data_IF_555957124348
#
_entry.id   IF_555957124348
#
_cell.length_a   1.000
_cell.length_b   1.000
_cell.length_c   1.000
_cell.angle_alpha   90.00
_cell.angle_beta   90.00
_cell.angle_gamma   90.00
#
_symmetry.space_group_name_H-M   'P 1'
#
loop_
_entity.id
_entity.type
_entity.pdbx_description
1 polymer ?
#
# COMPACT_ATOMS: atom_id res chain seq x y z
N UNK A 1 17.35 -3.68 -10.35
CA UNK A 1 16.32 -4.19 -10.54
C UNK A 1 15.09 -3.86 -11.59
N UNK A 2 15.53 -2.73 -11.76
CA UNK A 2 14.68 -1.91 -13.29
C UNK A 2 15.62 -2.47 -14.38
N UNK A 3 16.65 -2.36 -14.33
CA UNK A 3 17.65 -2.94 -15.41
C UNK A 3 17.55 -4.25 -15.81
N UNK A 4 16.93 -5.20 -15.00
CA UNK A 4 16.85 -6.82 -16.14
C UNK A 4 15.63 -6.50 -16.84
N UNK A 5 14.59 -6.23 -16.14
CA UNK A 5 13.20 -5.87 -17.19
C UNK A 5 13.24 -4.82 -18.25
N UNK A 6 14.09 -4.24 -18.35
CA UNK A 6 14.55 -3.43 -19.12
C UNK A 6 15.44 -3.75 -20.22
N UNK A 7 16.30 -4.88 -19.74
CA UNK A 7 17.20 -6.06 -20.59
C UNK A 7 16.56 -6.69 -21.21
N UNK A 8 15.61 -7.50 -20.71
CA UNK A 8 14.49 -8.27 -21.29
C UNK A 8 13.96 -7.55 -22.39
N UNK A 9 12.89 -7.01 -22.13
CA UNK A 9 12.00 -6.08 -23.31
C UNK A 9 13.02 -6.07 -24.48
N UNK A 10 14.27 -5.31 -24.22
CA UNK A 10 15.10 -4.84 -25.46
C UNK A 10 15.86 -6.46 -26.23
N UNK A 11 15.84 -7.29 -25.54
CA UNK A 11 16.04 -8.78 -25.80
C UNK A 11 15.49 -9.01 -26.60
N UNK A 12 13.94 -9.64 -26.34
CA UNK A 12 12.84 -9.39 -27.02
C UNK A 12 13.11 -9.01 -28.44
N UNK A 13 12.62 -7.69 -28.14
CA UNK A 13 12.84 -7.02 -29.41
C UNK A 13 13.75 -7.16 -30.84
N UNK A 14 15.26 -7.52 -29.65
CA UNK A 14 16.10 -8.04 -31.19
C UNK A 14 15.91 -9.41 -31.36
N UNK A 15 15.41 -10.21 -30.78
CA UNK A 15 14.97 -11.40 -31.37
C UNK A 15 13.96 -11.39 -31.72
N UNK A 16 12.65 -10.62 -31.88
CA UNK A 16 11.55 -10.23 -33.07
C UNK A 16 12.05 -9.62 -34.39
N UNK A 17 12.58 -8.77 -34.27
CA UNK A 17 13.78 -8.33 -35.31
C UNK A 17 14.34 -9.07 -36.35
N UNK A 18 15.44 -9.60 -35.59
CA UNK A 18 16.25 -10.66 -36.12
C UNK A 18 15.14 -11.93 -37.49
N UNK A 19 13.98 -12.44 -36.45
CA UNK A 19 13.09 -13.20 -36.92
C UNK A 19 12.51 -12.72 -37.90
N UNK A 20 12.19 -11.25 -37.98
CA UNK A 20 12.01 -10.46 -39.21
C UNK A 20 12.85 -10.28 -40.39
N UNK A 21 13.98 -10.03 -40.18
CA UNK A 21 15.10 -10.03 -40.91
C UNK A 21 15.43 -11.34 -41.33
N UNK A 22 15.14 -12.48 -40.99
CA UNK A 22 15.37 -13.43 -41.35
C UNK A 22 13.99 -14.17 -42.48
N UNK A 23 12.88 -13.50 -42.13
CA UNK A 23 11.79 -13.87 -43.25
C UNK A 23 12.05 -12.84 -44.46
N UNK A 24 12.00 -11.45 -44.29
CA UNK A 24 12.42 -11.38 -45.36
C UNK A 24 13.85 -11.22 -46.19
N UNK A 25 14.52 -11.87 -45.56
CA UNK A 25 15.80 -12.73 -46.58
C UNK A 25 15.91 -14.30 -47.00
N UNK A 26 14.10 -14.82 -47.14
CA UNK A 26 13.88 -16.12 -47.01
C UNK A 26 13.19 -16.35 -48.03
N UNK A 27 13.13 -17.78 -49.60
CA UNK A 27 12.79 -17.77 -50.34
C UNK A 27 11.96 -18.59 -50.49
N UNK A 28 11.74 -19.74 -49.41
CA UNK A 28 10.97 -20.71 -49.20
C UNK A 28 9.46 -19.99 -48.17
N UNK A 29 8.47 -20.19 -48.89
CA UNK A 29 7.16 -19.21 -48.51
C UNK A 29 6.64 -19.99 -46.90
N UNK A 30 7.12 -21.20 -47.27
CA UNK A 30 6.58 -22.08 -45.64
C UNK A 30 7.31 -21.97 -44.38
N UNK A 31 9.04 -21.26 -44.88
CA UNK A 31 9.58 -21.16 -43.90
C UNK A 31 9.72 -19.41 -43.71
N UNK A 32 9.28 -18.23 -44.40
CA UNK A 32 9.01 -16.95 -44.38
C UNK A 32 8.01 -16.69 -43.59
N UNK A 33 7.37 -17.81 -43.57
CA UNK A 33 5.88 -17.63 -43.07
C UNK A 33 6.69 -18.08 -41.42
N UNK A 34 6.62 -19.10 -41.02
CA UNK A 34 7.10 -19.67 -39.79
C UNK A 34 7.94 -18.40 -38.81
N UNK A 35 8.83 -17.66 -39.53
CA UNK A 35 9.78 -16.51 -38.94
C UNK A 35 9.16 -15.63 -38.93
N UNK A 36 7.66 -15.26 -39.49
CA UNK A 36 6.94 -14.27 -39.36
C UNK A 36 6.16 -13.89 -38.11
N UNK A 37 5.35 -15.54 -38.31
CA UNK A 37 4.93 -15.81 -37.18
C UNK A 37 5.64 -16.04 -35.74
N UNK A 38 6.85 -16.45 -35.76
CA UNK A 38 7.48 -16.49 -34.70
C UNK A 38 7.76 -14.99 -33.98
N UNK A 39 8.22 -14.52 -35.02
CA UNK A 39 8.31 -12.69 -34.77
C UNK A 39 7.09 -12.12 -33.90
N UNK A 40 6.16 -12.60 -34.42
CA UNK A 40 4.99 -11.82 -33.92
C UNK A 40 4.36 -12.45 -32.62
N UNK A 41 4.55 -13.60 -32.78
CA UNK A 41 4.37 -14.43 -31.16
C UNK A 41 5.45 -14.44 -29.75
N UNK A 42 6.56 -13.83 -30.72
CA UNK A 42 7.82 -13.34 -29.45
C UNK A 42 7.24 -12.06 -28.80
N UNK A 43 6.58 -11.00 -29.58
CA UNK A 43 6.08 -9.65 -29.42
C UNK A 43 5.16 -9.78 -28.66
N UNK A 44 4.16 -10.64 -28.93
CA UNK A 44 2.49 -11.00 -28.04
C UNK A 44 2.96 -11.05 -26.92
N UNK A 45 3.89 -12.35 -26.65
CA UNK A 45 4.37 -13.24 -25.82
C UNK A 45 4.88 -12.00 -24.61
N UNK A 46 6.04 -11.13 -25.19
CA UNK A 46 6.56 -10.47 -24.68
C UNK A 46 5.26 -9.45 -23.39
N UNK A 47 5.00 -8.78 -24.80
CA UNK A 47 3.65 -8.17 -24.13
C UNK A 47 2.84 -8.30 -23.04
N UNK A 48 2.35 -9.76 -23.45
CA UNK A 48 1.00 -9.85 -22.52
C UNK A 48 1.94 -10.37 -21.26
N UNK A 49 3.68 -10.54 -21.15
CA UNK A 49 4.25 -11.21 -20.16
C UNK A 49 4.06 -9.77 -19.45
N UNK A 50 4.71 -8.90 -19.93
CA UNK A 50 4.73 -7.05 -19.54
C UNK A 50 3.13 -6.66 -18.43
N UNK A 51 2.47 -7.10 -19.32
CA UNK A 51 0.93 -7.05 -18.75
C UNK A 51 0.37 -7.78 -17.55
N UNK A 52 0.82 -8.72 -17.45
CA UNK A 52 0.58 -9.97 -16.55
C UNK A 52 1.07 -10.18 -15.19
N UNK A 53 3.02 -9.79 -15.87
CA UNK A 53 3.76 -9.95 -14.37
C UNK A 53 4.72 -8.38 -13.77
N UNK A 54 3.97 -7.48 -14.59
CA UNK A 54 4.37 -5.76 -13.98
C UNK A 54 3.65 -5.28 -14.21
N UNK A 55 2.47 -4.72 -15.04
CA UNK A 55 1.70 -3.63 -14.88
C UNK A 55 0.88 -4.10 -14.17
N UNK A 56 -0.47 -5.16 -14.08
CA UNK A 56 -0.96 -5.44 -13.00
C UNK A 56 -1.25 -5.72 -11.54
N UNK A 57 0.36 -6.41 -11.56
CA UNK A 57 0.62 -6.47 -9.84
C UNK A 57 1.00 -4.94 -9.56
N UNK A 58 1.50 -3.85 -10.11
CA UNK A 58 1.96 -2.78 -9.93
C UNK A 58 0.48 -1.89 -9.82
N UNK A 59 -0.02 -1.93 -10.50
CA UNK A 59 -1.33 -1.08 -10.15
C UNK A 59 -2.26 -2.15 -9.29
N UNK A 60 -2.25 -2.98 -8.95
CA UNK A 60 -3.12 -3.92 -7.54
C UNK A 60 -2.25 -3.27 -6.19
N UNK A 61 -0.76 -3.59 -6.34
CA UNK A 61 -0.36 -2.56 -5.33
C UNK A 61 -0.67 -1.62 -4.60
N UNK A 62 -0.44 -0.78 -5.92
CA UNK A 62 -1.25 0.81 -5.87
C UNK A 62 -2.55 1.23 -4.92
N UNK A 63 -3.73 0.52 -5.83
CA UNK A 63 -4.82 0.47 -5.05
C UNK A 63 -4.83 0.20 -3.42
N UNK A 64 -4.49 -1.01 -3.72
CA UNK A 64 -3.96 -1.90 -1.85
C UNK A 64 -3.04 -0.61 -1.00
N UNK A 65 -2.17 -0.08 -1.56
CA UNK A 65 -1.38 0.88 0.01
C UNK A 65 -2.73 1.98 -0.07
N UNK A 66 -3.24 2.88 -1.85
CA UNK A 66 -3.94 3.93 -1.22
C UNK A 66 -5.07 3.83 -0.42
N UNK A 67 -5.82 2.29 -0.20
CA UNK A 67 -7.00 1.52 0.71
C UNK A 67 -6.16 2.08 1.73
N UNK A 68 -4.86 1.56 2.29
CA UNK A 68 -4.05 1.44 3.41
C UNK A 68 -4.35 2.73 4.38
N UNK A 69 -3.87 3.69 2.93
CA UNK A 69 -3.92 5.26 3.33
C UNK A 69 -4.86 5.62 4.11
N UNK A 70 -5.68 5.69 3.42
CA UNK A 70 -7.15 6.55 3.56
C UNK A 70 -8.05 5.62 4.88
N UNK A 71 -8.11 4.25 4.83
CA UNK A 71 -8.62 4.23 6.13
C UNK A 71 -7.95 3.21 7.41
N UNK A 72 -6.57 3.49 7.53
CA UNK A 72 -5.46 3.05 8.40
C UNK A 72 -4.97 4.12 9.00
N UNK A 73 -3.93 4.57 7.61
CA UNK A 73 -2.78 5.65 8.05
C UNK A 73 -3.73 7.25 8.69
N UNK A 74 -4.52 7.34 7.82
CA UNK A 74 -5.00 8.72 7.90
C UNK A 74 -6.15 8.90 9.21
N UNK A 75 -7.25 7.77 9.45
CA UNK A 75 -7.88 7.97 10.98
C UNK A 75 -7.10 7.65 12.03
N UNK A 76 -5.77 7.02 11.88
CA UNK A 76 -4.75 6.56 13.38
C UNK A 76 -4.39 7.93 13.63
N UNK A 77 -3.70 8.63 12.95
CA UNK A 77 -3.02 10.19 12.62
C UNK A 77 -4.05 10.86 13.49
N UNK A 78 -5.37 11.36 12.50
CA UNK A 78 -6.77 11.96 13.89
C UNK A 78 -6.76 11.55 15.45
N UNK A 79 -6.88 10.07 15.26
CA UNK A 79 -7.02 10.20 16.44
C UNK A 79 -6.00 10.12 17.64
N UNK A 80 -4.65 9.90 16.99
CA UNK A 80 -3.26 9.96 18.19
C UNK A 80 -3.29 11.97 18.43
N UNK A 81 -3.71 12.13 17.20
CA UNK A 81 -3.85 13.95 17.80
C UNK A 81 -5.13 14.26 18.28
N UNK A 82 -6.27 13.61 18.09
CA UNK A 82 -7.10 14.25 18.99
C UNK A 82 -6.91 13.52 20.51
N UNK A 83 -6.42 12.50 20.98
CA UNK A 83 -5.80 11.72 21.89
C UNK A 83 -4.55 12.62 22.55
N UNK A 84 -3.97 13.45 22.26
CA UNK A 84 -3.34 14.40 22.55
C UNK A 84 -3.50 15.70 22.87
N UNK A 85 -4.19 16.17 22.30
CA UNK A 85 -5.46 17.48 22.59
C UNK A 85 -6.36 17.10 23.69
N UNK A 86 -6.54 15.61 23.78
CA UNK A 86 -7.63 15.43 24.99
C UNK A 86 -7.07 15.31 26.35
N UNK A 87 -5.41 14.78 26.41
CA UNK A 87 -4.67 14.58 27.72
C UNK A 87 -4.04 16.07 27.68
N UNK A 88 -3.61 17.22 27.01
CA UNK A 88 -3.41 18.26 27.10
C UNK A 88 -4.21 18.95 27.99
N UNK A 89 -5.82 18.87 27.48
CA UNK A 89 -7.03 19.50 28.00
C UNK A 89 -7.04 19.23 29.49
N UNK A 90 -6.62 17.33 29.70
CA UNK A 90 -7.24 16.94 31.17
C UNK A 90 -5.99 17.31 32.10
N UNK A 91 -4.71 17.88 32.04
CA UNK A 91 -3.66 18.38 32.26
C UNK A 91 -3.92 19.47 32.96
N UNK A 92 -4.64 20.44 31.93
CA UNK A 92 -4.64 21.64 32.58
C UNK A 92 -6.15 21.75 33.60
N UNK A 93 -7.32 21.09 33.31
CA UNK A 93 -8.22 21.08 33.82
C UNK A 93 -8.02 20.49 34.99
N UNK A 94 -7.19 19.64 35.47
CA UNK A 94 -6.69 18.61 36.67
C UNK A 94 -5.40 19.87 37.46
N UNK A 95 -4.54 20.70 36.94
CA UNK A 95 -3.90 21.81 37.60
C UNK A 95 -4.84 23.13 38.40
N UNK A 96 -5.74 22.96 37.24
CA UNK A 96 -7.14 24.38 36.99
C UNK A 96 -7.73 23.62 39.08
N UNK A 97 -8.25 22.71 38.79
CA UNK A 97 -8.68 22.21 40.25
C UNK A 97 -7.75 22.06 41.68
N UNK A 98 -6.23 22.21 41.34
CA UNK A 98 -5.74 22.00 42.35
C UNK A 98 -5.25 23.07 42.87
N UNK A 99 -5.76 24.86 42.24
CA UNK A 99 -5.29 25.96 42.38
C UNK A 99 -6.26 26.35 43.63
N UNK A 100 -5.42 26.51 45.12
CA UNK A 100 -6.05 27.15 46.17
C UNK A 100 -6.97 28.20 46.18
N UNK A 101 -7.30 29.26 44.94
CA UNK A 101 -7.85 30.38 45.36
C UNK A 101 -9.21 30.35 44.50
N UNK A 102 -9.70 28.78 44.43
CA UNK A 102 -11.21 28.54 43.68
C UNK A 102 -11.83 28.38 44.97
N UNK A 103 -13.35 29.22 44.82
CA UNK A 103 -14.29 28.65 45.40
C UNK A 103 -14.69 27.11 45.45
N UNK A 104 -15.57 26.94 46.94
CA UNK A 104 -15.95 25.38 47.07
C UNK A 104 -16.54 25.20 45.09
N UNK A 105 -17.87 25.98 45.14
CA UNK A 105 -18.44 26.22 44.04
C UNK A 105 -17.96 25.36 42.60
N UNK A 106 -16.60 26.48 42.39
CA UNK A 106 -16.21 26.47 41.43
C UNK A 106 -15.26 25.03 41.31
N UNK A 107 -14.85 24.69 42.75
CA UNK A 107 -13.88 23.80 42.05
C UNK A 107 -14.75 22.44 41.89
N UNK A 108 -15.69 22.18 42.60
CA UNK A 108 -16.64 21.14 42.11
C UNK A 108 -17.19 21.35 40.47
N UNK A 109 -17.13 22.28 40.03
CA UNK A 109 -17.86 22.76 38.88
C UNK A 109 -16.70 21.70 38.08
N UNK A 110 -15.82 22.22 38.23
CA UNK A 110 -14.34 21.45 37.33
C UNK A 110 -13.70 20.38 37.37
N UNK A 111 -14.12 20.19 38.83
CA UNK A 111 -14.23 18.65 38.92
C UNK A 111 -15.08 17.66 38.13
N UNK A 112 -16.45 18.19 37.81
CA UNK A 112 -17.08 17.28 37.10
C UNK A 112 -16.52 17.72 35.36
N UNK A 113 -16.05 18.43 35.24
CA UNK A 113 -15.11 18.66 33.85
C UNK A 113 -13.94 17.64 34.02
N UNK A 114 -13.28 17.41 34.60
CA UNK A 114 -12.29 16.82 34.58
C UNK A 114 -12.72 15.30 34.69
N UNK A 115 -13.79 14.72 35.37
CA UNK A 115 -14.45 13.38 34.74
C UNK A 115 -14.91 13.36 33.90
N UNK A 116 -15.45 14.82 32.78
CA UNK A 116 -15.95 14.28 31.50
C UNK A 116 -15.11 14.18 30.36
N UNK A 117 -13.80 15.21 30.99
CA UNK A 117 -12.45 14.90 30.16
C UNK A 117 -11.68 13.40 30.08
N UNK A 118 -11.68 12.88 31.58
CA UNK A 118 -11.15 11.49 31.78
C UNK A 118 -12.12 10.51 31.10
N UNK A 119 -13.19 10.51 30.67
CA UNK A 119 -14.34 9.68 30.20
C UNK A 119 -13.95 10.01 28.31
N UNK A 120 -13.66 11.29 28.15
CA UNK A 120 -12.93 11.64 26.55
C UNK A 120 -11.67 10.92 26.70
N UNK A 121 -10.72 10.76 27.27
CA UNK A 121 -9.44 10.14 27.07
C UNK A 121 -9.62 9.03 27.05
N UNK A 122 -10.42 8.53 27.75
CA UNK A 122 -10.58 6.60 27.57
C UNK A 122 -11.12 6.06 26.80
N UNK A 123 -12.28 7.06 26.05
CA UNK A 123 -13.22 7.00 24.85
C UNK A 123 -11.97 6.80 23.59
N UNK A 124 -10.82 8.14 23.27
CA UNK A 124 -10.24 7.83 22.12
C UNK A 124 -8.96 7.04 23.16
N UNK A 125 -8.81 6.69 23.49
CA UNK A 125 -7.94 5.40 23.54
C UNK A 125 -8.64 3.80 23.30
N UNK A 126 -9.78 3.56 23.57
CA UNK A 126 -10.60 3.00 23.07
C UNK A 126 -10.68 2.79 21.86
N UNK A 127 -11.03 3.78 20.83
CA UNK A 127 -10.78 3.59 19.15
C UNK A 127 -9.47 3.66 18.74
N UNK A 128 -8.66 4.16 19.62
CA UNK A 128 -7.29 3.91 18.92
C UNK A 128 -6.98 2.53 18.56
N UNK A 129 -7.21 1.48 19.81
CA UNK A 129 -6.84 0.36 20.28
C UNK A 129 -7.88 -1.07 19.30
N UNK A 130 -8.76 -0.26 19.26
CA UNK A 130 -9.86 -0.77 17.78
C UNK A 130 -9.25 -0.44 16.81
N UNK A 131 -8.53 0.18 16.27
CA UNK A 131 -8.24 1.13 15.04
C UNK A 131 -7.15 -0.09 14.83
N UNK A 132 -5.95 0.04 16.00
CA UNK A 132 -4.86 -0.74 15.74
C UNK A 132 -5.35 -2.04 15.39
N UNK A 133 -5.95 -3.08 16.42
CA UNK A 133 -6.06 -4.42 15.83
C UNK A 133 -6.68 -4.59 14.55
N UNK A 134 -7.75 -3.66 14.33
CA UNK A 134 -8.12 -3.53 12.51
C UNK A 134 -7.09 -3.50 11.26
N UNK A 135 -6.01 -2.57 11.57
CA UNK A 135 -4.91 -2.12 10.83
C UNK A 135 -4.12 -3.49 10.81
N UNK A 136 -3.84 -4.08 11.99
CA UNK A 136 -3.09 -5.51 12.28
C UNK A 136 -3.79 -6.31 11.28
N UNK A 137 -4.98 -6.61 11.37
CA UNK A 137 -5.88 -7.68 10.50
C UNK A 137 -5.50 -7.21 8.91
N UNK A 138 -5.89 -5.61 8.54
CA UNK A 138 -5.87 -5.39 7.00
C UNK A 138 -4.17 -5.99 6.43
N UNK A 139 -3.53 -5.29 7.76
CA UNK A 139 -1.99 -5.51 7.34
C UNK A 139 -1.24 -6.68 6.49
N UNK A 140 -2.00 -7.98 7.90
CA UNK A 140 -1.49 -9.44 7.36
C UNK A 140 -2.70 -10.04 6.15
N UNK A 141 -3.72 -9.92 5.73
CA UNK A 141 -4.59 -10.01 5.37
C UNK A 141 -4.19 -9.67 3.71
N UNK A 142 -3.95 -8.12 3.60
CA UNK A 142 -3.64 -7.79 2.05
C UNK A 142 -2.25 -7.50 2.07
N UNK A 143 -1.42 -6.62 2.98
CA UNK A 143 -0.02 -6.68 2.42
C UNK A 143 0.68 -7.72 2.06
N UNK A 144 0.63 -8.24 3.40
CA UNK A 144 1.44 -9.63 3.03
C UNK A 144 1.03 -10.96 1.85
N UNK A 145 -0.05 -10.84 1.47
CA UNK A 145 -0.60 -11.59 0.52
C UNK A 145 -0.11 -10.94 -0.41
N UNK A 146 0.09 -9.87 -0.87
CA UNK A 146 0.55 -9.09 -1.90
C UNK A 146 2.28 -9.01 -2.40
N UNK A 147 2.83 -8.83 -1.16
CA UNK A 147 4.15 -9.18 -1.29
C UNK A 147 5.30 -10.45 -1.32
N UNK A 148 3.86 -11.82 -0.75
CA UNK A 148 4.16 -13.42 -1.33
C UNK A 148 3.62 -13.24 -2.65
N UNK A 149 2.91 -13.07 -3.36
CA UNK A 149 2.92 -12.71 -4.83
C UNK A 149 3.43 -12.05 -5.64
N UNK A 150 4.50 -11.49 -5.26
CA UNK A 150 5.39 -10.51 -5.94
C UNK A 150 6.42 -11.61 -5.87
N UNK A 151 6.87 -12.01 -4.56
CA UNK A 151 8.11 -13.54 -4.21
C UNK A 151 7.59 -14.80 -5.05
N UNK A 152 6.13 -14.97 -5.57
CA UNK A 152 6.05 -16.39 -6.10
C UNK A 152 6.26 -15.73 -7.23
N UNK A 153 5.52 -14.73 -7.77
CA UNK A 153 6.56 -14.46 -8.87
C UNK A 153 8.04 -13.94 -9.23
N UNK A 154 8.51 -13.53 -8.49
CA UNK A 154 9.83 -13.45 -8.34
C UNK A 154 10.47 -15.09 -9.02
N UNK A 155 9.65 -15.89 -7.98
CA UNK A 155 10.59 -17.03 -8.21
C UNK A 155 9.92 -17.84 -10.08
N UNK A 156 9.42 -17.63 -10.64
CA UNK A 156 8.40 -18.36 -11.81
C UNK A 156 9.36 -17.44 -12.83
N UNK A 157 9.76 -16.23 -12.49
CA UNK A 157 10.56 -15.87 -13.69
C UNK A 157 12.05 -16.41 -13.76
N UNK A 158 12.83 -16.86 -12.78
CA UNK A 158 13.88 -17.37 -12.75
C UNK A 158 14.43 -19.23 -12.59
N UNK A 159 13.11 -19.33 -13.42
CA UNK A 159 13.54 -21.67 -13.47
C UNK A 159 12.99 -21.01 -14.89
#
# INVERSE_FOLDING_TARGET
MVTFREQRDVHVAKVAKALEECAAQENVTSLQRAFSTYAEATQTLSTDTRELLVVRPEQQAMVELAQIQDWAIVPMKRLLEDRDKAIKTLKKLQKDVEDILQTNKEREKRQRLVQDQKRRVENVNSLVDLHMKRFEYFRVAKLKVTCTLQHVLFYLTHV
#
